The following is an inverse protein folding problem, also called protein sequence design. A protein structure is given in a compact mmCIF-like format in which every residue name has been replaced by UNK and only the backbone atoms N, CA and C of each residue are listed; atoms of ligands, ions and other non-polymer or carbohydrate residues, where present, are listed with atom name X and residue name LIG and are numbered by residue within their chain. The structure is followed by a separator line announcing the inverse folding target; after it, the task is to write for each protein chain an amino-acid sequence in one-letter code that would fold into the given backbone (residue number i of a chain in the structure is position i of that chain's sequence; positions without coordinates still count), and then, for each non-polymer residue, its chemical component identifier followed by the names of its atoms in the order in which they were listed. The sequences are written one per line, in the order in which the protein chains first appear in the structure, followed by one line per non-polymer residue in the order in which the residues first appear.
data_IF_279563780970
#
_entry.id   IF_279563780970
#
_cell.length_a   1.000
_cell.length_b   1.000
_cell.length_c   1.000
_cell.angle_alpha   90.00
_cell.angle_beta   90.00
_cell.angle_gamma   90.00
#
_symmetry.space_group_name_H-M   'P 1'
#
loop_
_entity.id
_entity.type
_entity.pdbx_description
1 polymer ?
#
# COMPACT_ATOMS: atom_id res chain seq x y z
N UNK A 1 -28.28 -26.25 19.10
CA UNK A 1 -27.97 -28.06 19.17
C UNK A 1 -26.76 -28.30 17.96
N UNK A 2 -25.62 -28.26 17.38
CA UNK A 2 -24.53 -28.82 18.08
C UNK A 2 -24.53 -30.36 17.90
N UNK A 3 -23.85 -30.93 17.18
CA UNK A 3 -22.87 -32.17 17.06
C UNK A 3 -21.57 -31.72 16.37
N UNK A 4 -21.04 -31.50 17.08
CA UNK A 4 -19.95 -32.95 17.53
C UNK A 4 -19.35 -33.77 16.86
N UNK A 5 -17.98 -33.68 16.07
CA UNK A 5 -17.12 -34.06 15.40
C UNK A 5 -16.03 -34.08 16.21
N UNK A 6 -15.66 -34.81 17.45
CA UNK A 6 -14.66 -34.86 18.22
C UNK A 6 -13.52 -35.37 17.18
N UNK A 7 -12.88 -35.31 16.90
CA UNK A 7 -11.47 -35.54 16.54
C UNK A 7 -10.50 -35.65 17.97
N UNK A 8 -9.96 -36.48 18.22
CA UNK A 8 -9.61 -36.67 19.83
C UNK A 8 -7.55 -36.16 19.84
N UNK A 9 -8.09 -35.38 21.23
CA UNK A 9 -6.80 -34.68 21.82
C UNK A 9 -6.19 -35.68 21.61
N UNK A 10 -4.57 -35.84 21.04
CA UNK A 10 -3.59 -36.54 21.26
C UNK A 10 -2.82 -35.46 21.70
N UNK A 11 -2.52 -35.24 23.06
CA UNK A 11 -1.40 -34.51 23.39
C UNK A 11 -0.16 -35.40 23.77
N UNK A 12 0.92 -35.26 22.60
CA UNK A 12 1.96 -35.41 23.08
C UNK A 12 3.07 -33.75 22.69
N UNK A 13 3.26 -34.05 23.93
CA UNK A 13 4.49 -32.32 24.23
C UNK A 13 5.73 -32.72 22.77
N UNK A 14 5.60 -31.96 22.07
CA UNK A 14 6.84 -31.44 21.66
C UNK A 14 7.18 -30.04 21.73
N UNK A 15 7.73 -30.24 22.23
CA UNK A 15 8.84 -28.79 23.02
C UNK A 15 9.31 -28.30 21.34
N UNK A 16 8.42 -26.61 21.61
CA UNK A 16 8.81 -26.34 20.44
C UNK A 16 10.62 -26.23 20.44
N UNK A 17 11.45 -26.85 19.41
CA UNK A 17 12.44 -26.67 19.20
C UNK A 17 12.60 -25.37 18.85
N UNK A 18 12.78 -23.76 19.61
CA UNK A 18 13.26 -22.99 19.74
C UNK A 18 14.90 -22.77 18.64
N UNK A 19 14.25 -22.67 16.99
CA UNK A 19 15.11 -22.32 15.76
C UNK A 19 16.25 -21.33 16.64
N UNK A 20 17.71 -21.64 17.12
CA UNK A 20 18.42 -20.69 17.58
C UNK A 20 18.73 -19.49 16.51
N UNK A 21 18.30 -19.37 15.53
CA UNK A 21 17.54 -17.84 14.48
C UNK A 21 16.80 -17.16 15.07
N UNK A 22 15.86 -17.80 15.44
CA UNK A 22 14.03 -17.16 15.80
C UNK A 22 14.74 -15.88 16.80
N UNK A 23 15.52 -16.28 17.96
CA UNK A 23 15.75 -15.18 18.64
C UNK A 23 16.58 -14.33 18.06
N UNK A 24 17.49 -14.79 17.31
CA UNK A 24 18.18 -13.28 16.59
C UNK A 24 17.24 -12.61 15.88
N UNK A 25 16.45 -13.08 15.33
CA UNK A 25 15.61 -12.27 14.34
C UNK A 25 14.71 -11.38 14.78
N UNK A 26 14.14 -11.74 15.86
CA UNK A 26 13.20 -11.28 17.15
C UNK A 26 13.98 -9.99 17.49
N UNK A 27 15.55 -10.39 18.13
CA UNK A 27 16.34 -9.09 18.54
C UNK A 27 16.56 -8.29 17.58
N UNK A 28 16.88 -8.61 15.85
CA UNK A 28 17.33 -7.59 14.94
C UNK A 28 16.01 -6.46 14.84
N UNK A 29 14.06 -7.60 14.87
CA UNK A 29 13.32 -6.73 14.70
C UNK A 29 12.78 -5.55 15.77
N UNK A 30 13.11 -5.59 16.89
CA UNK A 30 13.01 -5.12 17.87
C UNK A 30 14.22 -3.58 17.73
N UNK A 31 15.25 -4.23 17.65
CA UNK A 31 16.53 -3.09 17.68
C UNK A 31 15.40 -2.44 16.14
N UNK A 32 15.48 -2.35 15.41
CA UNK A 32 14.83 -1.82 14.27
C UNK A 32 13.73 -0.76 14.09
N UNK A 33 12.82 -1.18 15.40
CA UNK A 33 11.76 -0.79 15.29
C UNK A 33 11.89 0.46 16.55
N UNK A 34 12.70 0.47 17.37
CA UNK A 34 13.71 1.04 18.15
C UNK A 34 14.40 2.75 17.12
N UNK A 35 14.34 2.36 15.84
CA UNK A 35 15.15 3.06 15.30
C UNK A 35 13.92 4.02 14.40
N UNK A 36 13.16 3.12 13.84
CA UNK A 36 11.53 3.74 13.22
C UNK A 36 10.68 4.85 14.33
N UNK A 37 10.79 4.51 15.63
CA UNK A 37 9.75 5.18 16.46
C UNK A 37 10.88 6.61 16.74
N UNK A 38 12.01 7.17 16.60
CA UNK A 38 12.90 7.98 16.62
C UNK A 38 13.28 8.73 15.37
N UNK A 39 12.45 8.47 14.24
CA UNK A 39 12.40 9.86 13.13
C UNK A 39 11.54 11.16 13.44
N UNK A 40 11.24 11.39 14.34
CA UNK A 40 10.70 12.67 14.93
C UNK A 40 11.72 13.77 15.26
N UNK A 41 13.50 13.52 14.62
CA UNK A 41 14.47 14.25 15.43
C UNK A 41 15.51 14.43 14.16
N UNK A 42 14.98 14.25 12.87
CA UNK A 42 16.41 14.77 11.32
C UNK A 42 15.66 16.24 10.94
N UNK A 43 14.89 17.34 11.26
CA UNK A 43 14.21 18.41 10.03
C UNK A 43 14.96 19.27 10.59
N UNK A 44 15.84 19.47 10.68
CA UNK A 44 17.28 21.16 10.88
C UNK A 44 18.33 20.61 10.88
N UNK A 45 19.11 20.56 10.25
CA UNK A 45 20.79 21.41 9.84
C UNK A 45 21.08 21.78 8.13
N UNK A 46 20.74 22.89 8.33
CA UNK A 46 21.37 23.89 6.92
C UNK A 46 22.86 24.29 7.03
N UNK A 47 23.33 24.00 6.35
CA UNK A 47 24.51 24.76 6.25
C UNK A 47 26.30 23.77 5.97
N UNK A 48 26.74 23.59 4.78
CA UNK A 48 27.61 23.17 4.33
C UNK A 48 28.72 22.77 5.03
N UNK A 49 29.58 22.09 4.20
CA UNK A 49 31.51 21.44 5.23
C UNK A 49 31.55 20.27 3.75
N UNK A 50 32.81 20.41 3.35
CA UNK A 50 33.39 19.13 2.41
C UNK A 50 33.40 17.66 3.22
N UNK A 51 33.53 16.55 2.65
CA UNK A 51 33.28 14.92 2.50
C UNK A 51 34.90 14.77 3.29
N UNK A 52 35.41 14.23 4.14
CA UNK A 52 36.42 13.74 4.32
C UNK A 52 36.91 12.55 3.40
N UNK A 53 37.59 12.41 2.56
CA UNK A 53 37.92 10.84 1.50
C UNK A 53 38.77 10.29 2.37
N UNK A 54 38.11 8.82 1.56
CA UNK A 54 39.35 7.88 2.11
C UNK A 54 39.08 6.64 1.12
N UNK A 55 40.14 6.83 0.17
CA UNK A 55 40.99 5.38 -0.53
C UNK A 55 40.12 4.16 -0.83
N UNK A 56 39.80 4.34 -2.19
CA UNK A 56 39.38 2.89 -2.98
C UNK A 56 40.58 2.41 -4.13
N UNK A 57 40.93 1.54 -3.73
CA UNK A 57 41.30 0.71 -4.75
C UNK A 57 43.31 0.52 -5.06
N UNK A 58 44.00 -0.69 -4.82
CA UNK A 58 44.54 -1.06 -5.81
C UNK A 58 45.99 -2.00 -5.72
N UNK A 59 45.69 -3.82 -4.97
CA UNK A 59 46.43 -4.53 -5.74
C UNK A 59 46.98 -4.32 -7.07
N UNK A 60 48.07 -4.30 -7.49
CA UNK A 60 49.02 -4.70 -8.43
C UNK A 60 49.89 -3.22 -8.57
N UNK A 61 51.00 -3.79 -8.21
CA UNK A 61 51.95 -4.82 -9.18
C UNK A 61 53.24 -4.78 -9.38
N UNK A 62 54.57 -4.30 -9.04
CA UNK A 62 55.92 -4.00 -9.88
C UNK A 62 56.82 -4.97 -9.65
N UNK A 63 57.81 -4.81 -10.53
CA UNK A 63 58.69 -6.11 -11.13
C UNK A 63 60.27 -5.97 -10.89
N UNK A 64 60.84 -6.50 -10.33
CA UNK A 64 62.02 -6.68 -10.45
C UNK A 64 62.92 -6.84 -9.24
N UNK A 65 63.94 -7.57 -8.60
CA UNK A 65 65.25 -8.39 -9.28
C UNK A 65 66.05 -9.62 -9.05
N UNK A 66 66.08 -10.16 -9.28
CA UNK A 66 66.80 -11.41 -8.81
C UNK A 66 68.46 -10.45 -8.83
N UNK A 67 68.94 -11.40 -7.65
CA UNK A 67 69.85 -12.76 -7.76
C UNK A 67 70.26 -13.59 -6.44
N UNK A 68 70.34 -14.62 -6.18
CA UNK A 68 71.29 -15.79 -7.11
C UNK A 68 71.34 -16.99 -6.40
N UNK A 69 71.44 -18.05 -7.17
CA UNK A 69 72.14 -19.37 -6.74
C UNK A 69 72.83 -19.89 -5.62
N UNK A 70 72.30 -21.24 -5.18
CA UNK A 70 72.93 -22.42 -4.78
C UNK A 70 71.52 -23.38 -4.17
N UNK A 71 71.44 -24.73 -4.51
CA UNK A 71 72.41 -25.99 -4.92
C UNK A 71 71.62 -26.86 -3.82
N UNK A 72 71.93 -28.39 -4.01
CA UNK A 72 71.41 -29.48 -3.97
C UNK A 72 69.87 -30.35 -4.59
N UNK A 73 69.54 -31.05 -4.95
CA UNK A 73 70.82 -32.20 -5.65
C UNK A 73 70.62 -33.04 -4.48
N UNK A 74 69.88 -34.38 -4.46
CA UNK A 74 69.93 -35.49 -4.80
C UNK A 74 69.08 -36.40 -4.41
N UNK A 75 67.98 -37.79 -5.75
CA UNK A 75 67.76 -38.65 -5.12
C UNK A 75 66.53 -38.84 -4.41
N UNK A 76 65.91 -39.86 -5.50
CA UNK A 76 64.87 -41.43 -4.87
C UNK A 76 64.08 -41.78 -5.51
N UNK A 77 64.05 -42.42 -6.83
CA UNK A 77 63.80 -43.59 -7.20
C UNK A 77 62.01 -44.36 -7.44
N UNK A 78 62.30 -44.50 -8.58
CA UNK A 78 61.25 -45.02 -9.22
C UNK A 78 60.78 -46.67 -7.84
N UNK A 79 59.39 -46.75 -7.61
CA UNK A 79 59.17 -48.35 -8.06
C UNK A 79 57.30 -48.46 -7.64
N UNK A 80 56.72 -48.57 -8.64
CA UNK A 80 55.23 -49.63 -8.49
C UNK A 80 54.24 -49.07 -8.74
N UNK A 81 53.16 -49.20 -9.65
CA UNK A 81 51.80 -49.23 -9.55
C UNK A 81 51.57 -48.91 -11.21
N UNK A 82 50.31 -49.05 -11.85
CA UNK A 82 50.22 -48.51 -13.00
C UNK A 82 48.98 -47.21 -12.28
N UNK A 83 49.41 -46.38 -12.26
CA UNK A 83 48.96 -44.95 -11.83
C UNK A 83 47.90 -44.80 -12.98
N UNK A 84 46.80 -45.65 -13.53
CA UNK A 84 45.83 -45.30 -14.52
C UNK A 84 45.79 -43.66 -14.72
N UNK A 85 46.25 -42.90 -15.14
CA UNK A 85 46.24 -41.59 -15.54
C UNK A 85 45.35 -41.11 -15.99
N UNK A 86 43.97 -42.18 -16.62
CA UNK A 86 42.73 -42.05 -16.77
C UNK A 86 41.53 -42.27 -15.48
N UNK A 87 42.33 -42.57 -14.62
CA UNK A 87 41.61 -42.34 -13.66
C UNK A 87 42.07 -41.39 -12.37
N UNK A 88 42.96 -40.98 -12.82
CA UNK A 88 43.63 -39.75 -12.19
C UNK A 88 42.65 -38.48 -12.53
N UNK A 89 42.80 -38.44 -13.82
CA UNK A 89 42.27 -37.89 -14.99
C UNK A 89 40.48 -37.69 -14.36
N UNK A 90 40.16 -38.59 -14.44
CA UNK A 90 38.44 -38.85 -13.86
C UNK A 90 38.22 -38.34 -12.51
N UNK A 91 39.25 -38.74 -11.60
CA UNK A 91 39.12 -38.04 -9.97
C UNK A 91 38.92 -36.91 -10.40
N UNK A 92 39.85 -36.23 -10.70
CA UNK A 92 40.29 -34.63 -10.88
C UNK A 92 39.02 -34.07 -11.72
N UNK A 93 38.23 -34.75 -12.87
CA UNK A 93 36.91 -34.31 -13.02
C UNK A 93 35.32 -34.21 -12.65
N UNK A 94 35.69 -35.42 -11.23
CA UNK A 94 34.67 -36.13 -10.49
C UNK A 94 34.52 -34.99 -9.25
N UNK A 95 35.90 -34.68 -9.20
CA UNK A 95 36.03 -33.14 -7.81
C UNK A 95 35.85 -32.08 -8.64
N UNK A 96 36.22 -31.57 -9.87
CA UNK A 96 35.70 -30.18 -10.65
C UNK A 96 34.33 -30.08 -10.80
N UNK A 97 33.52 -31.34 -11.09
CA UNK A 97 32.12 -31.36 -11.04
C UNK A 97 31.65 -30.89 -9.66
N UNK A 98 30.80 -29.52 -9.95
CA UNK A 98 29.90 -29.71 -8.92
C UNK A 98 29.19 -30.61 -8.52
N UNK A 99 29.28 -31.04 -7.08
CA UNK A 99 28.12 -32.28 -6.42
C UNK A 99 26.42 -31.92 -7.07
N UNK A 100 26.14 -33.30 -7.84
CA UNK A 100 24.63 -33.01 -8.62
C UNK A 100 23.87 -32.35 -7.20
N UNK A 101 24.31 -32.46 -6.18
CA UNK A 101 23.29 -32.48 -4.80
C UNK A 101 23.25 -30.02 -4.71
N UNK A 102 24.33 -29.92 -5.18
CA UNK A 102 24.33 -28.49 -5.30
C UNK A 102 24.09 -28.08 -6.64
N UNK A 103 23.83 -28.67 -7.71
CA UNK A 103 23.46 -28.08 -8.80
C UNK A 103 21.88 -27.96 -8.78
N UNK A 104 21.22 -29.43 -8.30
CA UNK A 104 19.91 -29.45 -7.61
C UNK A 104 19.46 -28.40 -6.39
N UNK A 105 20.42 -27.73 -5.54
CA UNK A 105 20.11 -26.96 -4.50
C UNK A 105 19.91 -25.62 -4.88
N UNK A 106 20.60 -24.64 -6.54
CA UNK A 106 20.71 -23.97 -6.82
C UNK A 106 19.75 -23.74 -7.84
N UNK A 107 19.42 -25.18 -8.45
CA UNK A 107 18.19 -24.85 -9.27
C UNK A 107 16.98 -24.87 -8.75
N UNK A 108 16.76 -25.30 -7.09
CA UNK A 108 15.81 -24.84 -6.63
C UNK A 108 15.33 -24.05 -6.06
N UNK A 109 16.65 -22.94 -5.34
CA UNK A 109 16.84 -21.46 -4.83
C UNK A 109 16.28 -20.43 -6.25
N UNK A 110 17.00 -20.97 -7.12
CA UNK A 110 16.88 -19.82 -8.70
C UNK A 110 15.14 -19.78 -8.66
N UNK A 111 14.18 -21.45 -8.80
CA UNK A 111 13.17 -21.44 -8.81
C UNK A 111 12.48 -20.76 -7.80
N UNK A 112 12.54 -21.09 -6.69
CA UNK A 112 11.89 -20.49 -5.76
C UNK A 112 12.22 -18.94 -5.29
N UNK A 113 12.85 -18.44 -6.26
CA UNK A 113 13.05 -16.78 -6.22
C UNK A 113 12.47 -16.03 -7.15
N UNK A 114 12.34 -17.00 -8.29
CA UNK A 114 11.63 -16.71 -9.71
C UNK A 114 10.01 -16.92 -9.32
N UNK A 115 9.33 -17.70 -8.34
CA UNK A 115 8.34 -17.70 -8.10
C UNK A 115 8.03 -16.68 -7.02
N UNK A 116 8.61 -15.94 -6.06
CA UNK A 116 8.93 -15.26 -5.38
C UNK A 116 8.46 -14.01 -5.94
N UNK A 117 9.17 -13.51 -7.10
CA UNK A 117 9.08 -12.50 -7.91
C UNK A 117 7.92 -12.77 -8.71
N UNK A 118 7.58 -13.49 -9.24
CA UNK A 118 6.59 -13.70 -10.31
C UNK A 118 5.02 -13.22 -9.38
N UNK A 119 4.96 -13.89 -8.03
CA UNK A 119 4.24 -13.39 -7.08
C UNK A 119 4.14 -12.32 -6.48
N UNK A 120 5.36 -11.51 -6.34
CA UNK A 120 5.24 -10.10 -6.53
C UNK A 120 5.08 -9.11 -7.60
N UNK A 121 5.28 -9.62 -8.89
CA UNK A 121 4.59 -8.91 -9.41
C UNK A 121 3.12 -9.24 -9.94
N UNK A 122 2.93 -10.41 -9.54
CA UNK A 122 0.97 -10.20 -9.94
C UNK A 122 0.54 -9.59 -8.80
N UNK A 123 1.17 -9.26 -7.72
CA UNK A 123 0.32 -8.40 -6.43
C UNK A 123 0.28 -7.75 -6.74
N UNK A 124 1.69 -6.75 -6.99
CA UNK A 124 1.10 -5.24 -7.51
C UNK A 124 0.36 -4.62 -8.98
N UNK A 125 0.25 -5.86 -9.97
CA UNK A 125 -0.73 -5.89 -10.87
C UNK A 125 -2.05 -5.58 -10.34
N UNK A 126 -2.58 -6.63 -9.61
CA UNK A 126 -3.22 -6.30 -8.66
C UNK A 126 -3.89 -5.12 -7.79
N UNK A 127 -3.12 -4.82 -7.30
CA UNK A 127 -3.00 -3.51 -6.53
C UNK A 127 -3.54 -2.22 -7.36
N UNK A 128 -2.60 -2.35 -8.60
CA UNK A 128 -2.58 -1.16 -9.38
C UNK A 128 -4.17 -1.66 -10.16
N UNK A 129 -4.44 -2.75 -10.56
CA UNK A 129 -5.91 -3.16 -11.29
C UNK A 129 -7.11 -2.42 -10.10
N UNK A 130 -6.78 -2.78 -8.98
CA UNK A 130 -7.67 -2.23 -7.95
C UNK A 130 -8.31 -1.14 -7.61
N UNK A 131 -6.74 -0.10 -7.55
CA UNK A 131 -6.58 1.11 -7.84
C UNK A 131 -7.60 1.81 -8.70
N UNK A 132 -6.93 1.44 -10.19
CA UNK A 132 -7.38 1.84 -11.45
C UNK A 132 -9.42 1.79 -11.25
N UNK A 133 -9.62 0.77 -10.74
CA UNK A 133 -11.20 0.24 -10.83
C UNK A 133 -11.78 1.52 -9.78
N UNK A 134 -11.28 1.64 -8.67
CA UNK A 134 -12.04 2.48 -7.64
C UNK A 134 -11.58 3.88 -8.41
N UNK A 135 -10.55 4.00 -9.14
CA UNK A 135 -11.00 5.35 -9.79
C UNK A 135 -11.91 5.91 -10.45
N UNK A 136 -12.23 4.56 -11.16
CA UNK A 136 -13.13 4.44 -12.31
C UNK A 136 -14.79 4.74 -11.92
N UNK A 137 -14.70 4.35 -10.60
CA UNK A 137 -16.24 4.26 -10.26
C UNK A 137 -16.18 5.05 -9.35
N UNK A 138 -15.19 5.94 -9.04
CA UNK A 138 -15.28 7.28 -8.26
C UNK A 138 -15.79 8.30 -9.29
N UNK A 139 -15.28 8.01 -10.57
CA UNK A 139 -15.39 8.95 -11.60
C UNK A 139 -16.97 9.05 -11.90
N UNK A 140 -17.29 7.51 -12.00
CA UNK A 140 -19.09 7.21 -12.36
C UNK A 140 -19.72 8.10 -11.36
N UNK A 141 -19.38 7.57 -10.19
CA UNK A 141 -20.13 7.84 -8.95
C UNK A 141 -20.54 9.30 -8.99
N UNK A 142 -19.11 10.37 -8.92
CA UNK A 142 -19.33 12.00 -9.05
C UNK A 142 -20.31 12.03 -10.24
N UNK A 143 -20.22 11.91 -11.67
CA UNK A 143 -20.76 11.67 -12.59
C UNK A 143 -22.48 12.04 -12.34
N UNK A 144 -22.86 10.47 -12.07
CA UNK A 144 -24.05 10.16 -11.15
C UNK A 144 -24.92 11.21 -10.31
N UNK A 145 -23.98 11.59 -9.17
CA UNK A 145 -24.20 12.38 -8.10
C UNK A 145 -24.17 14.39 -8.95
N UNK A 146 -23.60 14.49 -9.67
CA UNK A 146 -23.75 15.28 -10.59
C UNK A 146 -24.97 15.47 -11.20
N UNK A 147 -25.39 14.58 -12.10
CA UNK A 147 -26.87 14.04 -12.95
C UNK A 147 -27.86 14.32 -12.27
N UNK A 148 -27.92 13.64 -11.10
CA UNK A 148 -28.76 13.29 -9.81
C UNK A 148 -28.90 14.89 -9.66
N UNK A 149 -28.16 15.30 -8.83
CA UNK A 149 -28.60 17.07 -8.59
C UNK A 149 -29.09 17.89 -9.46
N UNK A 150 -28.29 17.81 -11.07
CA UNK A 150 -29.16 18.74 -12.22
C UNK A 150 -30.66 17.94 -12.41
N UNK A 151 -30.97 16.86 -12.19
CA UNK A 151 -32.24 16.14 -12.57
C UNK A 151 -32.87 16.80 -11.26
N UNK A 152 -32.68 16.65 -10.13
CA UNK A 152 -33.39 17.42 -9.15
C UNK A 152 -33.75 19.06 -9.12
N UNK A 153 -32.79 19.43 -9.39
CA UNK A 153 -32.88 21.01 -9.55
C UNK A 153 -33.57 21.69 -10.61
N UNK A 154 -33.64 20.64 -11.92
CA UNK A 154 -34.74 20.72 -12.81
C UNK A 154 -36.12 20.38 -12.54
N UNK A 155 -36.05 19.55 -11.78
CA UNK A 155 -37.95 19.35 -11.40
C UNK A 155 -38.44 20.10 -10.00
N UNK A 156 -37.18 20.76 -9.36
CA UNK A 156 -38.09 21.68 -7.81
C UNK A 156 -37.97 22.86 -9.00
N UNK A 157 -36.93 23.54 -9.83
CA UNK A 157 -37.70 24.16 -11.02
C UNK A 157 -38.85 24.11 -11.35
N UNK A 158 -39.38 22.90 -12.43
CA UNK A 158 -40.66 22.91 -12.90
C UNK A 158 -41.49 23.08 -12.20
N UNK A 159 -41.71 22.49 -10.60
CA UNK A 159 -42.44 22.48 -9.66
C UNK A 159 -42.56 23.84 -9.24
N UNK A 160 -41.49 24.52 -9.18
CA UNK A 160 -41.72 26.13 -8.54
C UNK A 160 -42.22 27.09 -9.35
N UNK A 161 -42.40 26.67 -10.67
CA UNK A 161 -42.51 26.99 -12.00
C UNK A 161 -44.18 27.05 -12.20
N UNK A 162 -44.22 25.75 -12.01
CA UNK A 162 -46.04 25.23 -11.73
C UNK A 162 -46.71 25.79 -11.04
N UNK A 163 -46.34 25.75 -9.98
CA UNK A 163 -46.54 26.53 -8.29
C UNK A 163 -46.77 28.20 -8.77
N UNK A 164 -46.04 28.64 -9.09
CA UNK A 164 -46.18 30.11 -9.79
C UNK A 164 -47.05 30.31 -10.81
N UNK A 165 -47.31 29.04 -11.86
CA UNK A 165 -48.14 29.88 -13.30
C UNK A 165 -49.94 29.32 -12.61
N UNK A 166 -49.64 28.41 -11.17
CA UNK A 166 -51.02 28.18 -11.02
C UNK A 166 -51.92 29.42 -10.54
N UNK A 167 -52.55 29.87 -11.60
CA UNK A 167 -53.56 31.14 -11.54
C UNK A 167 -55.00 30.80 -10.89
N UNK A 168 -55.03 29.86 -10.56
CA UNK A 168 -56.44 29.62 -9.89
C UNK A 168 -56.58 30.56 -9.00
N UNK A 169 -58.00 30.80 -9.26
CA UNK A 169 -58.97 32.15 -8.86
C UNK A 169 -58.92 31.86 -6.97
N UNK A 170 -59.12 32.23 -6.39
CA UNK A 170 -58.96 32.13 -4.73
C UNK A 170 -57.44 31.62 -3.89
N UNK A 171 -56.33 31.31 -5.04
CA UNK A 171 -55.15 31.21 -4.37
C UNK A 171 -54.53 32.23 -3.75
N UNK A 172 -54.53 33.60 -4.30
CA UNK A 172 -53.44 34.59 -4.53
C UNK A 172 -52.97 35.23 -2.95
N UNK A 173 -53.72 35.12 -2.23
CA UNK A 173 -53.62 35.18 -0.86
C UNK A 173 -52.65 34.21 -0.36
N UNK A 174 -52.82 32.53 -0.47
CA UNK A 174 -51.90 32.06 -0.45
C UNK A 174 -50.65 31.78 -0.50
N UNK A 175 -50.29 32.44 -2.40
CA UNK A 175 -49.17 32.56 -2.59
C UNK A 175 -48.72 33.68 -1.93
N UNK A 176 -48.72 34.89 -1.91
CA UNK A 176 -48.60 36.17 -0.69
C UNK A 176 -47.73 36.02 0.38
N UNK A 177 -49.06 34.91 0.90
CA UNK A 177 -48.40 34.47 2.02
C UNK A 177 -47.41 33.31 2.52
N UNK A 178 -46.78 32.73 1.13
CA UNK A 178 -45.83 31.54 1.18
C UNK A 178 -44.43 32.50 1.18
N UNK A 179 -45.25 33.67 0.47
CA UNK A 179 -43.36 34.82 0.32
C UNK A 179 -43.40 35.44 1.65
N UNK A 180 -44.17 35.49 2.69
CA UNK A 180 -44.04 36.25 3.91
C UNK A 180 -43.31 35.24 4.89
N UNK A 181 -42.82 35.78 5.34
CA UNK A 181 -41.59 34.71 6.68
C UNK A 181 -42.53 35.12 7.93
N UNK A 182 -43.82 34.84 8.01
CA UNK A 182 -44.20 34.28 9.71
C UNK A 182 -43.59 34.18 11.14
N UNK A 183 -42.60 33.86 10.73
CA UNK A 183 -41.45 33.07 11.93
C UNK A 183 -41.02 34.21 13.02
N UNK A 184 -41.83 34.57 13.79
CA UNK A 184 -41.35 35.45 14.57
C UNK A 184 -39.67 35.60 15.35
N UNK A 185 -38.68 34.26 14.79
CA UNK A 185 -37.52 34.15 15.72
C UNK A 185 -36.63 34.87 14.50
N UNK A 186 -36.70 34.79 13.10
CA UNK A 186 -36.26 34.91 11.87
C UNK A 186 -36.89 36.79 11.80
N UNK A 187 -37.16 37.28 12.66
CA UNK A 187 -37.48 38.52 12.21
C UNK A 187 -36.85 40.01 12.93
N UNK A 188 -35.90 40.37 12.04
CA UNK A 188 -34.97 41.64 12.33
C UNK A 188 -35.48 42.86 11.34
N UNK A 189 -36.52 43.17 12.00
CA UNK A 189 -37.12 44.46 11.19
C UNK A 189 -37.34 45.34 12.45
N UNK A 190 -37.03 46.68 12.47
CA UNK A 190 -37.19 47.82 13.10
C UNK A 190 -38.64 48.78 13.19
N UNK A 191 -39.13 47.75 12.45
CA UNK A 191 -40.78 48.80 12.48
C UNK A 191 -41.61 47.09 12.76
N UNK A 192 -42.84 47.96 13.40
CA UNK A 192 -43.85 46.79 13.98
C UNK A 192 -44.49 46.20 12.91
N UNK A 193 -44.46 45.34 12.47
CA UNK A 193 -45.16 44.89 11.30
C UNK A 193 -46.23 43.87 11.69
N UNK A 194 -46.64 43.39 13.14
CA UNK A 194 -47.42 42.49 13.48
C UNK A 194 -48.87 42.71 12.98
N UNK A 195 -49.93 44.38 12.78
CA UNK A 195 -50.68 44.22 12.15
C UNK A 195 -50.67 43.95 10.91
N UNK A 196 -49.66 44.09 10.25
CA UNK A 196 -49.56 43.94 8.36
C UNK A 196 -49.68 41.94 8.30
N UNK A 197 -49.28 41.41 9.65
CA UNK A 197 -48.97 39.69 9.97
C UNK A 197 -50.20 39.94 9.66
N UNK A 198 -50.83 39.67 10.80
CA UNK A 198 -52.37 39.42 11.13
C UNK A 198 -53.04 39.32 9.93
N UNK A 199 -53.39 40.85 9.20
CA UNK A 199 -53.86 40.92 7.96
C UNK A 199 -53.77 39.62 6.86
N UNK A 200 -52.49 39.43 6.43
CA UNK A 200 -52.08 38.36 5.85
C UNK A 200 -52.35 37.36 6.12
N UNK A 201 -52.57 36.58 7.53
CA UNK A 201 -52.95 35.56 7.63
C UNK A 201 -54.03 35.37 7.52
N UNK A 202 -55.16 36.34 7.88
CA UNK A 202 -56.45 36.16 7.80
C UNK A 202 -57.02 36.02 6.43
N UNK A 203 -56.36 36.46 5.70
CA UNK A 203 -56.26 36.71 4.24
C UNK A 203 -56.43 35.54 3.56
N UNK A 204 -54.95 34.78 4.16
CA UNK A 204 -55.28 33.08 3.65
C UNK A 204 -55.85 32.32 4.68
N UNK A 205 -56.39 32.32 5.68
CA UNK A 205 -57.42 31.76 6.07
C UNK A 205 -58.26 32.15 5.67
N UNK A 206 -59.07 33.08 5.28
CA UNK A 206 -60.42 33.43 4.83
C UNK A 206 -60.30 34.48 3.47
N UNK A 207 -60.31 33.63 2.48
CA UNK A 207 -60.22 34.27 1.09
C UNK A 207 -61.73 35.59 0.95
N UNK A 208 -61.54 36.48 0.18
CA UNK A 208 -62.51 37.55 0.07
C UNK A 208 -63.14 36.64 -0.98
N UNK A 209 -64.38 36.56 -0.56
CA UNK A 209 -65.58 36.30 -1.58
C UNK A 209 -65.49 37.18 -2.07
N UNK A 210 -65.46 36.27 -4.05
CA UNK A 210 -65.64 37.54 -5.13
C UNK A 210 -66.73 37.00 -5.56
#
# INVERSE_FOLDING_TARGET
MADDFGFLASDNGVHAVEDPAAAFLAQQESEIAVIENDSSGFGALEDGGPPPANTYTAFGGDFGEAPATALNGDMFQETNGSTDSYSAIAQVDIQRQEPESLRKWREEQKARLEELDAASTAAEAVWREKARKELEDWHVHQSEQMEKNKANNRVSEEAFLKECDDDSPGTEWDKVARLCDFNPKTSRQTKDVSRMRSVLISLKQAPLLR
#
